data_IF_241758601701
#
_entry.id   IF_241758601701
#
_cell.length_a   1.000
_cell.length_b   1.000
_cell.length_c   1.000
_cell.angle_alpha   90.00
_cell.angle_beta   90.00
_cell.angle_gamma   90.00
#
_symmetry.space_group_name_H-M   'P 1'
#
loop_
_entity.id
_entity.type
_entity.pdbx_description
1 polymer ?
#
# COMPACT_ATOMS: atom_id res chain seq x y z
N UNK A 1 -3.41 -24.48 24.06
CA UNK A 1 -3.98 -22.95 23.62
C UNK A 1 -3.76 -23.17 22.21
N UNK A 2 -3.98 -23.91 21.60
CA UNK A 2 -4.28 -24.06 20.17
C UNK A 2 -4.49 -22.60 19.59
N UNK A 3 -3.75 -21.81 18.60
CA UNK A 3 -3.87 -20.52 18.02
C UNK A 3 -4.39 -21.67 16.40
N UNK A 4 -5.37 -21.00 16.40
CA UNK A 4 -6.23 -21.66 15.02
C UNK A 4 -5.39 -20.41 13.93
N UNK A 5 -5.08 -21.17 12.74
CA UNK A 5 -4.74 -20.56 11.54
C UNK A 5 -5.81 -19.50 11.06
N UNK A 6 -5.23 -18.05 11.04
CA UNK A 6 -6.35 -17.35 10.41
C UNK A 6 -6.84 -17.61 8.79
N UNK A 7 -8.26 -18.10 8.76
CA UNK A 7 -8.78 -18.81 7.33
C UNK A 7 -8.61 -17.86 6.27
N UNK A 8 -8.13 -18.09 5.08
CA UNK A 8 -8.29 -17.05 3.97
C UNK A 8 -9.93 -16.74 3.59
N UNK A 9 -10.90 -17.19 4.24
CA UNK A 9 -11.90 -16.99 3.99
C UNK A 9 -12.82 -15.71 4.84
N UNK A 10 -12.03 -15.53 6.01
CA UNK A 10 -12.47 -14.24 6.74
C UNK A 10 -12.43 -12.88 5.83
N UNK A 11 -11.88 -12.79 5.04
CA UNK A 11 -11.21 -11.51 4.47
C UNK A 11 -12.27 -10.94 3.02
N UNK A 12 -13.71 -11.72 3.25
CA UNK A 12 -14.34 -11.60 2.31
C UNK A 12 -15.98 -10.97 2.26
N UNK A 13 -16.25 -10.43 3.58
CA UNK A 13 -17.26 -9.80 3.94
C UNK A 13 -17.16 -8.64 4.30
N UNK A 14 -17.28 -7.44 2.94
CA UNK A 14 -18.45 -6.16 3.80
C UNK A 14 -18.44 -5.34 2.86
N UNK A 15 -19.30 -5.07 2.02
CA UNK A 15 -19.92 -4.14 1.01
C UNK A 15 -20.33 -3.16 1.68
N UNK A 16 -20.16 -2.12 1.54
CA UNK A 16 -20.89 -0.50 1.15
C UNK A 16 -21.31 -0.04 2.17
N UNK A 17 -21.63 1.37 2.27
CA UNK A 17 -22.47 2.43 2.09
C UNK A 17 -21.79 3.98 1.78
N UNK A 18 -22.20 4.82 1.00
CA UNK A 18 -21.84 6.23 0.84
C UNK A 18 -22.80 6.93 1.35
N UNK A 19 -22.44 7.99 2.30
CA UNK A 19 -22.42 9.25 2.69
C UNK A 19 -21.81 10.29 2.55
N UNK A 20 -22.50 11.42 1.62
CA UNK A 20 -21.89 12.48 0.77
C UNK A 20 -22.32 13.69 1.93
N UNK A 21 -21.33 14.50 3.01
CA UNK A 21 -21.75 15.88 3.23
C UNK A 21 -20.66 16.88 2.79
N UNK A 22 -21.66 17.74 2.12
CA UNK A 22 -21.06 19.37 1.81
C UNK A 22 -20.67 20.26 2.92
N UNK A 23 -19.20 20.61 2.89
CA UNK A 23 -18.54 21.55 3.96
C UNK A 23 -17.74 21.64 2.93
N UNK A 24 -17.09 23.16 3.36
CA UNK A 24 -16.70 24.44 2.74
C UNK A 24 -15.65 24.16 2.91
N UNK A 25 -14.27 24.43 1.79
CA UNK A 25 -12.94 24.90 2.91
C UNK A 25 -11.84 25.03 3.39
N UNK A 26 -11.59 23.51 3.12
CA UNK A 26 -9.93 23.53 2.98
C UNK A 26 -9.36 22.45 2.52
N UNK A 27 -8.42 22.93 1.38
CA UNK A 27 -7.92 21.63 0.98
C UNK A 27 -7.06 20.62 1.68
N UNK A 28 -7.25 20.23 2.55
CA UNK A 28 -6.59 18.95 2.83
C UNK A 28 -6.05 17.73 1.53
N UNK A 29 -5.05 17.77 1.79
CA UNK A 29 -4.73 16.47 0.65
C UNK A 29 -5.19 15.77 0.96
N UNK A 30 -6.22 15.45 0.15
CA UNK A 30 -7.21 14.12 0.15
C UNK A 30 -6.35 12.55 -0.12
N UNK A 31 -6.62 11.77 0.91
CA UNK A 31 -5.54 10.51 0.70
C UNK A 31 -5.93 10.06 -0.88
N UNK A 32 -5.01 9.75 -1.18
CA UNK A 32 -5.26 9.11 -2.91
C UNK A 32 -6.05 7.98 -2.80
N UNK A 33 -6.05 7.33 -1.78
CA UNK A 33 -6.44 5.96 -1.94
C UNK A 33 -7.18 5.62 -0.49
N UNK A 34 -8.36 5.37 -0.93
CA UNK A 34 -9.36 5.06 0.52
C UNK A 34 -9.21 6.21 1.62
N UNK A 35 -10.26 5.89 2.55
CA UNK A 35 -10.00 6.17 3.88
C UNK A 35 -8.56 6.34 4.54
N UNK A 36 -7.73 7.65 4.74
CA UNK A 36 -6.70 6.91 5.14
C UNK A 36 -6.69 6.13 6.39
N UNK A 37 -5.19 6.04 7.19
CA UNK A 37 -4.75 5.71 8.74
C UNK A 37 -5.56 6.34 9.20
N UNK A 38 -6.02 8.04 9.71
CA UNK A 38 -6.64 8.74 10.01
C UNK A 38 -7.86 8.94 10.11
N UNK A 39 -8.43 8.24 9.51
CA UNK A 39 -9.97 7.30 9.34
C UNK A 39 -10.57 6.01 10.22
N UNK A 40 -9.32 5.52 9.77
CA UNK A 40 -9.16 4.13 10.41
C UNK A 40 -8.79 4.34 12.08
N UNK A 41 -8.30 5.12 12.44
CA UNK A 41 -8.13 5.71 14.10
C UNK A 41 -8.62 6.34 14.84
N UNK A 42 -9.59 7.54 13.66
CA UNK A 42 -10.64 8.06 14.09
C UNK A 42 -11.81 7.03 14.61
N UNK A 43 -11.66 5.66 14.08
CA UNK A 43 -13.13 4.81 14.66
C UNK A 43 -14.30 5.69 13.00
N UNK A 44 -13.81 6.64 12.00
CA UNK A 44 -15.44 7.20 11.11
C UNK A 44 -14.81 6.30 10.07
N UNK A 45 -14.52 4.93 9.78
CA UNK A 45 -14.79 3.67 8.83
C UNK A 45 -14.16 2.76 9.81
N UNK A 46 -15.30 1.73 9.24
CA UNK A 46 -15.07 0.12 9.56
C UNK A 46 -14.20 -0.33 8.72
N UNK A 47 -13.17 -0.16 9.34
CA UNK A 47 -12.05 -1.47 7.68
C UNK A 47 -12.46 -1.62 6.98
N UNK A 48 -12.70 -0.64 5.86
CA UNK A 48 -12.03 -1.05 4.34
C UNK A 48 -11.04 -1.51 4.10
N UNK A 49 -11.19 -2.93 4.08
CA UNK A 49 -9.71 -3.53 2.96
C UNK A 49 -9.48 -3.34 1.82
N UNK A 50 -8.70 -3.30 1.42
CA UNK A 50 -7.78 -2.41 -0.23
C UNK A 50 -8.07 -4.54 -0.39
N UNK A 51 -8.34 -4.49 -1.82
CA UNK A 51 -9.04 -6.49 -2.34
C UNK A 51 -7.55 -6.81 -2.28
N UNK A 52 -7.65 -8.20 -2.67
CA UNK A 52 -6.66 -8.43 -2.83
C UNK A 52 -6.45 -8.58 -4.31
N UNK A 53 -5.25 -8.58 -4.78
CA UNK A 53 -5.10 -8.55 -6.41
C UNK A 53 -3.71 -8.99 -6.54
N UNK A 54 -3.17 -9.56 -8.22
CA UNK A 54 -2.33 -9.99 -8.50
C UNK A 54 -1.34 -9.34 -8.27
N UNK A 55 0.19 -9.97 -7.77
CA UNK A 55 1.22 -9.27 -7.67
C UNK A 55 2.19 -9.02 -8.94
N UNK A 56 1.71 -9.54 -10.23
CA UNK A 56 2.13 -8.88 -11.31
C UNK A 56 3.73 -9.54 -11.29
N UNK A 57 4.42 -9.14 -13.08
CA UNK A 57 5.65 -9.98 -12.72
C UNK A 57 6.68 -9.05 -12.33
N UNK A 58 6.48 -8.00 -11.87
CA UNK A 58 7.77 -7.15 -11.69
C UNK A 58 7.84 -6.86 -9.81
N UNK A 59 7.43 -8.31 -9.39
CA UNK A 59 8.09 -8.26 -8.12
C UNK A 59 9.53 -8.95 -7.92
N UNK A 60 10.31 -8.56 -7.24
CA UNK A 60 11.01 -8.87 -6.59
C UNK A 60 11.39 -8.99 -4.92
N UNK A 61 11.84 -10.46 -4.48
CA UNK A 61 11.87 -10.58 -2.85
C UNK A 61 13.28 -9.47 -2.33
N UNK A 62 12.90 -9.63 -0.89
CA UNK A 62 14.03 -9.08 -0.08
C UNK A 62 14.57 -7.65 -0.26
N UNK A 63 13.94 -7.10 -0.85
CA UNK A 63 14.07 -5.48 -0.33
C UNK A 63 14.72 -4.96 0.89
N UNK A 64 14.65 -3.61 0.55
CA UNK A 64 15.87 -2.62 1.81
C UNK A 64 14.65 -2.34 2.63
N UNK A 65 14.84 -2.47 3.71
CA UNK A 65 14.13 -1.54 4.70
C UNK A 65 14.34 -0.22 5.06
N UNK A 66 13.52 0.56 4.00
CA UNK A 66 13.85 1.98 3.84
C UNK A 66 12.93 2.95 3.62
N UNK A 67 12.52 3.80 4.14
CA UNK A 67 11.38 4.96 4.04
C UNK A 67 11.53 6.10 2.97
N UNK A 68 12.80 6.06 2.41
CA UNK A 68 13.05 6.78 1.05
C UNK A 68 13.22 5.93 0.07
N UNK A 69 12.42 5.69 -0.79
CA UNK A 69 12.35 4.46 -1.99
C UNK A 69 12.44 5.41 -3.58
N UNK A 70 12.54 6.41 -3.56
CA UNK A 70 13.04 7.37 -4.97
C UNK A 70 14.38 7.26 -5.22
N UNK A 71 15.51 6.99 -4.95
CA UNK A 71 17.03 6.62 -5.33
C UNK A 71 17.19 7.82 -5.85
N UNK A 72 16.76 8.95 -6.07
CA UNK A 72 16.98 10.21 -6.51
C UNK A 72 15.97 10.59 -7.92
N UNK A 73 15.63 9.50 -8.11
CA UNK A 73 14.38 9.98 -9.51
C UNK A 73 13.67 10.70 -8.89
N UNK A 74 13.68 11.61 -10.31
CA UNK A 74 12.57 12.93 -10.16
C UNK A 74 10.84 12.29 -10.65
N UNK A 75 9.67 13.26 -10.22
CA UNK A 75 8.37 13.27 -10.18
C UNK A 75 7.94 13.73 -9.14
N UNK A 76 6.70 14.00 -8.72
CA UNK A 76 5.59 14.47 -8.01
C UNK A 76 6.28 13.66 -6.67
N UNK A 77 6.41 14.55 -6.09
CA UNK A 77 6.65 13.85 -4.33
C UNK A 77 5.66 13.14 -3.86
N UNK A 78 5.50 11.99 -3.33
CA UNK A 78 4.40 11.18 -2.25
C UNK A 78 4.79 10.66 -1.08
N UNK A 79 4.19 10.84 -0.76
CA UNK A 79 3.75 10.37 0.92
C UNK A 79 2.76 9.58 1.01
N UNK A 80 3.09 8.24 1.08
CA UNK A 80 2.32 7.15 1.06
C UNK A 80 1.94 6.74 2.28
N UNK A 81 1.41 6.46 3.30
CA UNK A 81 0.79 5.95 4.34
C UNK A 81 -0.48 4.64 4.30
N UNK A 82 0.06 3.67 5.04
CA UNK A 82 -0.74 2.35 4.73
C UNK A 82 -0.65 2.08 6.28
N UNK A 83 -2.24 1.59 6.32
CA UNK A 83 -2.40 1.21 7.69
C UNK A 83 -2.86 -0.51 7.36
N UNK A 84 -2.22 -1.58 8.14
CA UNK A 84 -2.51 -2.81 8.28
C UNK A 84 -3.17 -3.35 9.43
N UNK A 85 -4.58 -3.28 9.21
CA UNK A 85 -5.15 -3.80 10.49
C UNK A 85 -5.50 -5.33 10.20
N UNK A 86 -6.32 -6.02 11.41
CA UNK A 86 -6.86 -7.02 11.74
C UNK A 86 -8.12 -7.03 10.96
N UNK A 87 -8.39 -8.00 9.73
CA UNK A 87 -9.78 -8.19 9.11
C UNK A 87 -10.88 -7.93 10.04
N UNK A 88 -11.09 -8.89 11.49
CA UNK A 88 -12.00 -9.46 11.80
C UNK A 88 -12.18 -8.08 13.14
N UNK A 89 -11.10 -7.34 13.30
CA UNK A 89 -11.51 -6.65 14.81
C UNK A 89 -11.20 -5.22 14.10
N UNK A 90 -10.38 -4.91 13.33
CA UNK A 90 -10.11 -3.74 12.57
C UNK A 90 -8.73 -2.73 13.52
N UNK A 91 -8.14 -3.71 14.14
CA UNK A 91 -7.13 -3.29 15.25
C UNK A 91 -5.69 -3.07 14.82
N UNK A 92 -5.28 -2.18 14.89
CA UNK A 92 -3.77 -2.25 14.27
C UNK A 92 -2.89 -3.16 14.10
N UNK A 93 -2.15 -3.98 13.14
CA UNK A 93 -1.19 -4.47 13.63
C UNK A 93 0.33 -4.38 13.69
N UNK A 94 0.93 -4.13 15.07
CA UNK A 94 2.51 -3.25 15.10
C UNK A 94 3.26 -4.90 14.10
N UNK A 95 4.33 -4.35 13.57
CA UNK A 95 5.82 -5.29 13.40
C UNK A 95 5.35 -5.60 12.00
N UNK A 96 4.11 -5.46 11.27
CA UNK A 96 3.98 -6.38 10.16
C UNK A 96 4.66 -5.57 8.84
N UNK A 97 5.61 -6.46 8.40
CA UNK A 97 6.09 -5.78 7.03
C UNK A 97 5.32 -5.97 6.06
N UNK A 98 5.46 -4.42 5.75
CA UNK A 98 4.58 -3.76 4.24
C UNK A 98 6.10 -3.82 3.18
N UNK A 99 6.28 -4.18 2.12
CA UNK A 99 6.70 -4.20 0.76
C UNK A 99 5.71 -3.38 -0.19
N UNK A 100 6.30 -2.79 -0.95
CA UNK A 100 5.80 -1.83 -1.73
C UNK A 100 6.90 -1.95 -3.03
N UNK A 101 6.37 -1.85 -4.33
CA UNK A 101 6.85 -1.58 -5.48
C UNK A 101 5.90 -1.22 -6.60
N UNK A 102 6.62 0.04 -7.39
CA UNK A 102 5.85 0.91 -8.49
C UNK A 102 6.65 1.27 -10.02
N UNK A 103 6.05 1.58 -10.58
CA UNK A 103 7.26 2.45 -11.62
C UNK A 103 7.57 3.57 -11.21
N UNK A 104 8.52 4.52 -11.58
CA UNK A 104 8.92 5.61 -11.60
C UNK A 104 7.50 6.55 -12.42
N UNK A 105 8.27 7.46 -12.61
CA UNK A 105 7.70 8.81 -13.21
C UNK A 105 7.30 8.40 -14.55
N UNK A 106 8.63 7.89 -14.92
CA UNK A 106 8.47 7.84 -16.86
C UNK A 106 7.91 6.38 -17.11
N UNK A 107 6.71 5.51 -15.80
CA UNK A 107 6.97 4.35 -16.39
C UNK A 107 7.58 3.19 -16.20
N UNK A 108 8.78 3.19 -15.97
CA UNK A 108 9.95 2.32 -15.65
C UNK A 108 9.87 1.56 -14.06
N UNK A 109 10.11 0.14 -14.45
CA UNK A 109 10.75 -0.21 -13.13
C UNK A 109 11.84 -0.73 -13.12
N UNK A 110 12.09 -0.62 -11.70
CA UNK A 110 13.67 -0.62 -11.49
C UNK A 110 14.11 -2.45 -11.34
N UNK A 111 15.14 -2.95 -11.69
CA UNK A 111 15.48 -4.32 -11.94
C UNK A 111 14.90 -5.48 -13.38
N UNK A 112 14.22 -4.23 -13.83
CA UNK A 112 13.79 -4.32 -15.52
C UNK A 112 13.94 -3.78 -16.43
N UNK A 113 14.25 -4.47 -17.53
CA UNK A 113 14.88 -3.44 -18.95
C UNK A 113 16.18 -3.20 -18.57
N UNK A 114 16.59 -3.09 -19.82
CA UNK A 114 18.15 -2.57 -20.32
C UNK A 114 18.67 -1.37 -19.21
N UNK A 115 19.73 -1.72 -18.69
CA UNK A 115 20.33 -0.98 -17.51
C UNK A 115 19.92 -0.79 -15.95
N UNK A 116 18.42 -1.62 -15.97
CA UNK A 116 18.22 -1.27 -14.55
C UNK A 116 18.06 -2.47 -13.97
N UNK A 117 18.90 -3.39 -14.04
CA UNK A 117 19.06 -4.45 -13.57
C UNK A 117 19.48 -4.53 -12.31
N UNK A 118 20.06 -4.05 -11.62
CA UNK A 118 20.86 -3.61 -9.98
C UNK A 118 20.05 -2.73 -8.99
N UNK A 119 19.40 -1.82 -10.21
CA UNK A 119 18.35 -0.63 -9.16
C UNK A 119 17.45 -1.41 -8.48
N UNK A 120 17.49 -0.40 -8.22
CA UNK A 120 15.93 -0.73 -6.77
C UNK A 120 14.75 0.42 -6.52
N UNK A 121 15.33 1.25 -7.14
CA UNK A 121 14.32 2.53 -6.77
C UNK A 121 12.50 2.47 -7.08
N UNK A 122 12.10 3.12 -6.41
CA UNK A 122 10.54 2.93 -5.93
C UNK A 122 10.38 1.25 -5.36
N UNK A 123 11.12 0.70 -4.60
CA UNK A 123 11.22 -0.68 -3.96
C UNK A 123 11.31 -0.23 -2.37
N UNK A 124 10.83 -0.71 -1.72
CA UNK A 124 10.96 -1.05 -0.35
C UNK A 124 10.44 -1.38 0.94
N UNK A 125 10.73 -1.72 1.95
CA UNK A 125 9.66 -2.38 3.04
C UNK A 125 9.67 -1.80 3.72
N UNK A 126 8.80 -1.51 5.01
CA UNK A 126 8.52 -0.78 6.16
C UNK A 126 7.95 -1.50 6.82
N UNK A 127 8.36 -1.61 8.16
CA UNK A 127 7.50 -2.23 9.82
C UNK A 127 6.59 -1.47 9.78
N UNK A 128 5.52 -1.89 10.38
CA UNK A 128 4.11 -0.96 10.73
C UNK A 128 4.62 -0.36 11.94
N UNK A 129 4.31 0.90 12.47
CA UNK A 129 4.68 1.50 13.91
C UNK A 129 3.23 0.71 14.94
N UNK A 130 3.36 1.40 16.31
CA UNK A 130 2.37 0.85 17.37
C UNK A 130 0.79 1.33 16.91
N UNK A 131 0.82 2.11 16.14
CA UNK A 131 -0.76 2.59 15.25
C UNK A 131 -0.98 1.75 13.92
N UNK A 132 -0.28 0.88 13.51
CA UNK A 132 -0.16 -0.16 12.29
C UNK A 132 0.24 0.26 10.83
N UNK A 133 0.85 1.53 11.22
CA UNK A 133 1.24 2.31 9.74
C UNK A 133 2.33 2.22 9.78
N UNK A 134 2.64 1.84 8.60
CA UNK A 134 3.93 1.82 7.29
C UNK A 134 4.05 3.26 6.46
N UNK A 135 5.15 4.41 6.64
CA UNK A 135 5.18 5.23 5.70
C UNK A 135 6.09 5.15 5.04
N UNK A 136 6.03 5.59 3.38
CA UNK A 136 7.13 5.84 2.65
C UNK A 136 7.27 6.69 1.63
N UNK A 137 8.31 7.66 1.68
CA UNK A 137 8.64 8.84 0.80
C UNK A 137 9.06 8.43 -1.01
N UNK A 138 8.29 8.73 -1.55
CA UNK A 138 8.24 8.18 -3.10
C UNK A 138 8.01 9.49 -3.96
N UNK A 139 7.83 8.76 -5.16
CA UNK A 139 6.92 9.85 -6.25
C UNK A 139 5.88 9.50 -7.10
N UNK A 140 5.01 9.95 -7.74
CA UNK A 140 3.56 9.39 -8.01
C UNK A 140 3.80 8.48 -9.26
N UNK A 141 3.62 6.80 -9.50
CA UNK A 141 3.75 6.66 -9.93
C UNK A 141 3.60 6.93 -11.35
N UNK A 142 4.29 6.70 -12.65
CA UNK A 142 4.11 6.94 -13.98
C UNK A 142 3.19 6.26 -14.67
N UNK A 143 2.45 5.94 -15.85
CA UNK A 143 1.73 5.37 -16.89
C UNK A 143 2.63 4.31 -17.76
N UNK A 144 2.39 3.47 -17.78
CA UNK A 144 2.68 2.13 -18.71
C UNK A 144 1.81 1.45 -19.56
N UNK A 145 2.16 0.86 -20.81
CA UNK A 145 1.30 0.50 -21.37
C UNK A 145 0.30 -0.39 -21.07
N UNK A 146 -1.19 -0.41 -21.28
CA UNK A 146 -1.88 -1.61 -20.91
C UNK A 146 -2.66 -1.75 -19.32
N UNK A 147 -2.37 -0.71 -18.33
CA UNK A 147 -2.28 -0.52 -16.92
C UNK A 147 -2.91 1.28 -16.44
N UNK A 148 -3.55 1.11 -15.64
CA UNK A 148 -4.38 1.68 -14.88
C UNK A 148 -2.81 2.18 -13.67
N UNK A 149 -2.19 3.31 -13.63
CA UNK A 149 -1.34 4.13 -12.67
C UNK A 149 -1.74 3.63 -11.02
N UNK A 150 -0.56 2.50 -10.61
CA UNK A 150 -0.68 2.01 -9.49
C UNK A 150 0.51 1.81 -8.95
N UNK A 151 0.09 1.60 -7.39
CA UNK A 151 1.15 0.85 -6.76
C UNK A 151 1.11 -0.40 -6.20
N UNK A 152 1.65 -1.71 -6.59
CA UNK A 152 1.96 -2.54 -5.57
C UNK A 152 2.19 -2.98 -4.26
N UNK A 153 1.65 -3.67 -3.35
CA UNK A 153 1.62 -4.12 -2.10
C UNK A 153 1.47 -4.78 -1.42
N UNK A 154 2.68 -5.77 -0.80
CA UNK A 154 2.30 -7.05 0.29
C UNK A 154 2.67 -6.97 1.28
N UNK A 155 1.80 -7.47 2.05
CA UNK A 155 1.62 -7.32 3.45
C UNK A 155 2.44 -9.00 3.98
N UNK A 156 3.39 -8.61 5.31
CA UNK A 156 3.75 -10.12 5.44
C UNK A 156 3.48 -9.98 7.08
N UNK A 157 3.23 -11.30 7.54
CA UNK A 157 2.95 -11.53 9.30
C UNK A 157 3.85 -12.78 9.55
N UNK A 158 4.94 -12.72 10.59
CA UNK A 158 5.74 -13.45 10.97
C UNK A 158 6.28 -14.46 9.46
N UNK A 159 6.45 -13.76 8.28
CA UNK A 159 7.30 -14.56 7.17
C UNK A 159 6.31 -14.59 6.47
N UNK A 160 5.28 -14.98 6.57
CA UNK A 160 4.08 -15.32 5.88
C UNK A 160 3.58 -14.22 5.16
N UNK A 161 3.13 -14.24 3.61
CA UNK A 161 2.12 -13.32 2.94
C UNK A 161 1.13 -13.92 3.57
N UNK A 162 0.28 -12.29 3.86
CA UNK A 162 -1.01 -12.45 4.19
C UNK A 162 -2.20 -11.85 3.62
N UNK A 163 -1.53 -10.78 2.47
CA UNK A 163 -2.05 -9.97 1.43
C UNK A 163 -1.09 -9.36 0.35
N UNK A 164 -2.14 -9.31 -0.62
CA UNK A 164 -1.26 -8.76 -1.87
C UNK A 164 -2.42 -8.45 -2.46
N UNK A 165 -1.85 -6.66 -3.23
CA UNK A 165 -2.75 -6.00 -3.19
C UNK A 165 -2.10 -4.54 -4.30
N UNK A 166 -2.96 -4.23 -5.00
CA UNK A 166 -2.64 -3.08 -5.89
C UNK A 166 -3.52 -1.76 -5.43
N UNK A 167 -2.89 -0.74 -5.22
CA UNK A 167 -3.37 0.88 -4.81
C UNK A 167 -3.13 1.31 -6.29
N UNK A 168 -4.83 1.83 -6.94
CA UNK A 168 -4.76 2.50 -8.10
C UNK A 168 -5.69 3.10 -8.01
N UNK A 169 -5.69 4.67 -8.48
CA UNK A 169 -7.07 5.65 -8.32
C UNK A 169 -7.44 5.32 -9.57
N UNK A 170 -8.53 5.34 -9.47
CA UNK A 170 -9.67 5.70 -10.36
C UNK A 170 -10.15 6.70 -10.87
N UNK A 171 -10.10 7.24 -12.00
CA UNK A 171 -10.45 8.59 -12.47
C UNK A 171 -11.93 9.01 -11.88
#
# INVERSE_FOLDING_TARGET
MHEQPLSRKSLLRLAGLTAASLGTGAWKAREAFGGGPAAVESGAVSCVLTPEMTEGPYYIAGEKLRRNITDGHAGTPLVLQLAVVDASTCKPIKGATVDIWHADAAGNYSGFGAGSGSRTFMRGIQRTNVRGIATFRTVYPGWYQGRTVHIHVKVHLKGNVVHTGQLSRTP
#
